data_IF_669856595630
#
_entry.id   IF_669856595630
#
_cell.length_a   1.000
_cell.length_b   1.000
_cell.length_c   1.000
_cell.angle_alpha   90.00
_cell.angle_beta   90.00
_cell.angle_gamma   90.00
#
_symmetry.space_group_name_H-M   'P 1'
#
loop_
_entity.id
_entity.type
_entity.pdbx_description
1 polymer ?
#
# COMPACT_ATOMS: atom_id res chain seq x y z
N UNK A 1 4.86 13.64 -21.94
CA UNK A 1 3.96 13.55 -20.59
C UNK A 1 2.83 14.00 -20.34
N UNK A 2 1.93 12.76 -20.34
CA UNK A 2 0.33 13.00 -20.26
C UNK A 2 -0.09 12.32 -19.06
N UNK A 3 -0.09 14.18 -17.75
CA UNK A 3 -0.60 13.92 -17.16
C UNK A 3 -2.02 13.26 -16.82
N UNK A 4 -2.54 13.59 -17.75
CA UNK A 4 -4.14 13.55 -17.86
C UNK A 4 -4.19 11.76 -18.07
N UNK A 5 -3.41 11.29 -18.98
CA UNK A 5 -3.94 9.32 -19.00
C UNK A 5 -3.07 8.94 -18.11
N UNK A 6 -2.47 9.53 -17.21
CA UNK A 6 -2.40 9.13 -15.45
C UNK A 6 -3.60 9.05 -14.83
N UNK A 7 -4.17 10.41 -14.45
CA UNK A 7 -5.27 10.27 -13.72
C UNK A 7 -6.20 9.85 -14.35
N UNK A 8 -6.60 9.35 -15.53
CA UNK A 8 -7.21 8.19 -16.11
C UNK A 8 -7.12 7.21 -15.45
N UNK A 9 -6.17 6.35 -16.10
CA UNK A 9 -5.87 5.51 -15.21
C UNK A 9 -6.29 5.46 -13.63
N UNK A 10 -5.75 6.04 -12.75
CA UNK A 10 -5.91 6.06 -11.23
C UNK A 10 -7.42 5.75 -11.29
N UNK A 11 -8.38 6.60 -11.91
CA UNK A 11 -9.64 6.83 -11.66
C UNK A 11 -10.23 5.29 -12.09
N UNK A 12 -9.50 5.17 -13.11
CA UNK A 12 -10.04 3.44 -13.63
C UNK A 12 -9.75 2.31 -12.90
N UNK A 13 -8.41 2.66 -11.68
CA UNK A 13 -8.37 1.45 -11.42
C UNK A 13 -8.66 1.55 -10.14
N UNK A 14 -9.27 2.77 -9.59
CA UNK A 14 -9.62 2.96 -7.80
C UNK A 14 -11.27 1.69 -8.62
N UNK A 15 -12.03 2.57 -9.58
CA UNK A 15 -13.24 2.02 -9.94
C UNK A 15 -13.06 0.48 -10.04
N UNK A 16 -11.98 -0.22 -10.71
CA UNK A 16 -11.73 -1.96 -10.87
C UNK A 16 -11.49 -2.70 -9.71
N UNK A 17 -10.90 -1.52 -8.87
CA UNK A 17 -10.71 -2.08 -7.25
C UNK A 17 -11.80 -2.24 -6.35
N UNK A 18 -12.91 -1.62 -6.43
CA UNK A 18 -13.94 -1.08 -5.61
C UNK A 18 -14.98 -2.33 -6.57
N UNK A 19 -15.28 -2.14 -7.29
CA UNK A 19 -15.45 -3.22 -7.93
C UNK A 19 -15.85 -4.54 -7.86
N UNK A 20 -14.24 -5.25 -8.00
CA UNK A 20 -13.83 -6.30 -7.88
C UNK A 20 -13.81 -7.06 -6.16
N UNK A 21 -13.91 -5.86 -5.10
CA UNK A 21 -13.80 -6.56 -4.04
C UNK A 21 -15.45 -5.65 -3.59
N UNK A 22 -16.13 -5.28 -3.77
CA UNK A 22 -17.73 -5.33 -3.77
C UNK A 22 -18.54 -6.36 -4.40
N UNK A 23 -17.79 -7.30 -5.00
CA UNK A 23 -18.06 -8.72 -5.55
C UNK A 23 -17.68 -10.09 -4.71
N UNK A 24 -16.60 -9.53 -4.57
CA UNK A 24 -16.47 -10.76 -3.18
C UNK A 24 -16.71 -10.24 -2.39
N UNK A 25 -16.88 -9.20 -1.85
CA UNK A 25 -17.96 -9.08 -0.60
C UNK A 25 -19.09 -9.32 -0.69
N UNK A 26 -20.18 -10.25 -1.32
CA UNK A 26 -21.24 -10.68 -1.92
C UNK A 26 -22.15 -9.31 -2.05
N UNK A 27 -21.78 -8.51 -2.59
CA UNK A 27 -22.01 -7.14 -3.08
C UNK A 27 -22.33 -5.90 -2.41
N UNK A 28 -21.80 -5.66 -1.42
CA UNK A 28 -22.08 -4.55 -0.57
C UNK A 28 -20.83 -3.71 -1.37
N UNK A 29 -21.65 -2.50 -2.05
CA UNK A 29 -21.31 -1.41 -2.70
C UNK A 29 -20.40 -1.04 -1.48
N UNK A 30 -18.87 0.14 -2.09
CA UNK A 30 -18.41 1.39 -1.92
C UNK A 30 -19.52 2.28 -1.54
N UNK A 31 -19.32 2.99 -0.68
CA UNK A 31 -20.01 4.49 -0.03
C UNK A 31 -18.56 5.92 -1.34
N UNK A 32 -19.04 6.53 -1.58
CA UNK A 32 -18.31 7.27 -2.70
C UNK A 32 -18.80 8.50 -2.26
N UNK A 33 -17.76 9.52 -2.04
CA UNK A 33 -17.64 10.75 -1.63
C UNK A 33 -16.61 11.36 -2.36
N UNK A 34 -17.36 12.45 -3.41
CA UNK A 34 -16.01 13.74 -4.09
C UNK A 34 -15.37 14.49 -3.06
N UNK A 35 -14.58 15.05 -3.54
CA UNK A 35 -14.28 16.66 -2.28
C UNK A 35 -13.23 17.35 -3.31
N UNK A 36 -13.60 18.51 -2.86
CA UNK A 36 -12.69 19.71 -3.95
C UNK A 36 -11.56 20.56 -2.20
N UNK A 37 -10.64 20.87 -3.68
CA UNK A 37 -9.64 21.53 -1.89
C UNK A 37 -9.70 23.01 -2.46
N UNK A 38 -9.64 24.27 -1.24
CA UNK A 38 -9.83 25.78 -1.69
C UNK A 38 -8.69 25.61 -2.53
N UNK A 39 -7.07 25.22 -2.29
CA UNK A 39 -5.89 25.36 -2.96
C UNK A 39 -6.42 24.61 -4.64
N UNK A 40 -7.19 24.24 -5.08
CA UNK A 40 -7.24 23.54 -6.56
C UNK A 40 -6.88 21.69 -6.44
N UNK A 41 -7.36 21.12 -6.88
CA UNK A 41 -7.52 20.01 -6.92
C UNK A 41 -8.41 19.46 -6.09
N UNK A 42 -8.61 17.81 -5.75
CA UNK A 42 -9.62 17.17 -5.22
C UNK A 42 -9.27 15.54 -5.20
N UNK A 43 -10.41 14.93 -5.05
CA UNK A 43 -10.50 13.91 -5.17
C UNK A 43 -11.64 12.73 -4.65
N UNK A 44 -11.70 10.93 -4.87
CA UNK A 44 -12.80 10.73 -4.48
C UNK A 44 -12.50 9.66 -3.93
N UNK A 45 -13.11 9.92 -2.50
CA UNK A 45 -12.53 8.83 -1.23
C UNK A 45 -14.04 7.53 -1.56
N UNK A 46 -13.72 6.34 -1.69
CA UNK A 46 -14.34 5.05 -1.67
C UNK A 46 -14.60 4.39 -0.33
N UNK A 47 -15.18 4.31 0.51
CA UNK A 47 -15.40 3.29 1.77
C UNK A 47 -16.48 2.67 1.86
N UNK A 48 -15.86 0.92 1.92
CA UNK A 48 -16.87 0.23 2.43
C UNK A 48 -16.91 0.08 4.11
N UNK A 49 -17.54 -0.20 4.83
CA UNK A 49 -18.05 -0.45 6.21
C UNK A 49 -18.56 -1.34 6.48
N UNK A 50 -18.37 -2.32 7.05
CA UNK A 50 -19.37 -3.69 8.08
C UNK A 50 -19.94 -4.61 6.78
N UNK A 51 -18.49 -4.86 5.78
CA UNK A 51 -19.43 -6.06 4.91
C UNK A 51 -18.89 -7.01 5.56
N UNK A 52 -19.51 -8.25 4.66
CA UNK A 52 -19.47 -9.75 5.13
C UNK A 52 -18.43 -10.20 4.95
N UNK A 53 -17.26 -9.63 4.13
CA UNK A 53 -15.89 -10.06 4.69
C UNK A 53 -15.00 -8.67 4.52
N UNK A 54 -15.25 -8.02 4.00
CA UNK A 54 -14.31 -6.56 3.87
C UNK A 54 -15.05 -6.02 5.89
N UNK A 55 -14.46 -5.80 6.54
CA UNK A 55 -15.22 -5.17 8.08
C UNK A 55 -14.36 -3.69 7.65
N UNK A 56 -13.32 -3.38 6.90
CA UNK A 56 -13.36 -1.86 6.47
C UNK A 56 -12.22 -1.81 5.40
N UNK A 57 -12.88 -1.19 4.36
CA UNK A 57 -11.72 -1.05 3.16
C UNK A 57 -11.96 0.40 1.88
N UNK A 58 -10.52 1.21 2.04
CA UNK A 58 -10.77 2.34 1.86
C UNK A 58 -10.07 2.87 0.10
N UNK A 59 -10.66 3.14 -0.57
CA UNK A 59 -9.85 2.97 -1.76
C UNK A 59 -10.16 4.79 -2.42
N UNK A 60 -8.97 5.74 -1.48
CA UNK A 60 -8.68 6.99 -2.08
C UNK A 60 -7.97 7.29 -3.68
N UNK A 61 -8.77 8.03 -4.44
CA UNK A 61 -8.24 9.01 -5.60
C UNK A 61 -7.54 10.01 -4.74
N UNK A 62 -6.83 10.82 -5.14
CA UNK A 62 -6.58 12.00 -5.19
C UNK A 62 -5.48 12.77 -6.48
N UNK A 63 -6.13 14.15 -6.41
CA UNK A 63 -5.40 14.78 -7.30
C UNK A 63 -4.80 16.68 -6.71
N UNK A 64 -4.07 16.55 -6.49
CA UNK A 64 -3.88 17.79 -5.66
C UNK A 64 -3.08 18.43 -6.33
N UNK A 65 -3.37 20.03 -6.58
CA UNK A 65 -2.45 20.83 -7.10
C UNK A 65 -2.47 22.14 -6.32
N UNK A 66 -1.13 22.54 -6.66
CA UNK A 66 -0.61 23.99 -5.88
C UNK A 66 0.07 24.99 -6.34
N UNK A 67 0.32 26.00 -6.49
CA UNK A 67 1.63 26.97 -7.13
C UNK A 67 2.27 27.52 -6.44
N UNK A 68 2.85 26.78 -5.49
CA UNK A 68 4.58 26.76 -4.70
C UNK A 68 4.13 25.63 -4.06
N UNK A 69 5.60 24.55 -3.90
CA UNK A 69 5.70 23.72 -2.85
C UNK A 69 6.40 24.47 -1.65
N UNK A 70 5.50 23.85 -0.39
CA UNK A 70 5.95 24.06 1.08
C UNK A 70 7.63 24.34 1.05
N UNK A 71 8.26 25.17 2.09
CA UNK A 71 9.21 25.76 2.27
C UNK A 71 10.13 24.23 2.80
N UNK A 72 9.13 23.54 3.70
CA UNK A 72 9.48 22.44 4.16
C UNK A 72 9.74 21.47 3.38
N UNK A 73 9.23 21.11 1.90
CA UNK A 73 9.24 20.42 1.31
C UNK A 73 10.95 20.65 0.38
N UNK A 74 11.00 21.59 0.11
CA UNK A 74 12.42 22.45 -0.91
C UNK A 74 13.60 22.52 -0.80
N UNK A 75 13.61 22.31 1.00
CA UNK A 75 14.81 22.23 1.77
C UNK A 75 15.44 21.21 1.77
N UNK A 76 15.02 19.97 1.16
CA UNK A 76 16.00 18.92 0.66
C UNK A 76 15.81 18.33 -1.05
N UNK A 77 15.28 19.58 -1.66
CA UNK A 77 14.78 19.67 -2.95
C UNK A 77 14.57 20.89 -3.49
N UNK A 78 16.23 22.00 -3.38
CA UNK A 78 16.13 22.81 -3.72
C UNK A 78 15.42 23.00 -5.87
N UNK A 79 15.96 22.15 -6.74
CA UNK A 79 15.30 22.52 -7.65
C UNK A 79 13.55 21.92 -7.72
N UNK A 80 12.85 22.31 -7.02
CA UNK A 80 11.13 22.31 -6.65
C UNK A 80 11.33 24.07 -6.63
N UNK A 81 11.90 24.58 -5.68
CA UNK A 81 12.09 26.14 -5.47
C UNK A 81 11.17 26.52 -6.58
N UNK A 82 10.05 27.45 -6.62
CA UNK A 82 9.30 28.44 -7.38
C UNK A 82 8.48 27.71 -8.66
N UNK A 83 8.29 26.28 -7.97
CA UNK A 83 7.42 25.63 -9.54
C UNK A 83 6.07 25.17 -9.18
N UNK A 84 4.99 25.01 -9.54
CA UNK A 84 3.93 24.77 -9.42
C UNK A 84 3.91 23.68 -9.24
N UNK A 85 2.84 22.58 -8.72
CA UNK A 85 3.31 20.97 -8.74
C UNK A 85 1.74 20.43 -8.60
N UNK A 86 1.53 19.21 -9.16
CA UNK A 86 0.80 18.44 -9.29
C UNK A 86 1.33 16.97 -8.68
N UNK A 87 0.13 16.87 -7.57
CA UNK A 87 0.39 15.27 -7.40
C UNK A 87 -0.75 14.15 -6.97
N UNK A 88 -0.76 13.28 -7.79
CA UNK A 88 -2.44 12.16 -8.36
C UNK A 88 -1.91 11.34 -7.50
N UNK A 89 -2.57 10.36 -7.06
CA UNK A 89 -2.73 8.63 -6.59
C UNK A 89 -3.83 7.95 -6.51
N UNK A 90 -3.97 6.81 -6.13
CA UNK A 90 -4.78 6.09 -6.04
C UNK A 90 -3.76 4.98 -4.37
N UNK A 91 -4.64 5.24 -3.44
CA UNK A 91 -4.13 5.06 -2.03
C UNK A 91 -5.31 3.80 -1.52
N UNK A 92 -4.76 2.17 -1.24
CA UNK A 92 -6.42 1.75 -0.45
C UNK A 92 -5.51 1.02 0.78
N UNK A 93 -6.01 0.49 1.62
CA UNK A 93 -5.83 -0.45 2.31
C UNK A 93 -7.76 -1.31 2.80
N UNK A 94 -7.49 -2.34 3.22
CA UNK A 94 -8.39 -3.16 3.00
C UNK A 94 -8.40 -4.15 4.53
N UNK A 95 -9.31 -3.96 5.82
CA UNK A 95 -9.07 -4.75 6.34
C UNK A 95 -10.46 -5.76 6.74
N UNK A 96 -9.90 -7.11 6.01
CA UNK A 96 -10.69 -8.10 6.38
C UNK A 96 -11.25 -8.61 7.94
N UNK A 97 -12.71 -8.73 7.95
CA UNK A 97 -13.19 -9.51 8.76
C UNK A 97 -12.64 -10.87 9.71
N UNK A 98 -12.22 -11.64 9.10
CA UNK A 98 -12.05 -12.98 8.86
C UNK A 98 -10.14 -13.02 9.95
N UNK A 99 -10.00 -13.24 10.88
CA UNK A 99 -8.20 -13.02 11.12
C UNK A 99 -7.63 -13.97 10.37
N UNK A 100 -8.05 -14.99 9.70
CA UNK A 100 -7.52 -15.60 9.06
C UNK A 100 -6.72 -14.97 7.33
N UNK A 101 -7.64 -13.68 6.90
CA UNK A 101 -7.96 -13.02 6.06
C UNK A 101 -6.36 -11.65 6.26
N UNK A 102 -5.88 -11.76 5.24
CA UNK A 102 -4.55 -10.91 5.76
C UNK A 102 -4.99 -9.04 5.35
N UNK A 103 -4.82 -8.22 6.28
CA UNK A 103 -4.85 -6.73 5.41
C UNK A 103 -3.71 -6.46 4.63
N UNK A 104 -4.48 -5.55 3.32
CA UNK A 104 -3.84 -5.10 2.34
C UNK A 104 -3.14 -3.82 1.77
N UNK A 105 -2.39 -3.17 2.01
CA UNK A 105 -2.14 -1.87 1.46
C UNK A 105 -1.74 -1.60 -0.19
N UNK A 106 -2.24 -0.80 -0.29
CA UNK A 106 -1.44 -0.49 -1.97
C UNK A 106 -1.72 1.24 -1.96
N UNK A 107 -0.28 1.47 -3.24
CA UNK A 107 -0.45 2.69 -3.34
C UNK A 107 0.30 2.96 -4.84
N UNK A 108 -0.10 3.78 -5.48
CA UNK A 108 0.53 3.89 -6.85
C UNK A 108 0.25 5.57 -7.11
N UNK A 109 1.23 6.25 -7.19
CA UNK A 109 1.14 8.18 -7.40
C UNK A 109 2.05 8.50 -8.61
N UNK A 110 2.02 9.58 -8.89
CA UNK A 110 2.31 10.60 -9.55
C UNK A 110 2.87 11.35 -9.06
N UNK A 111 4.31 12.22 -9.08
CA UNK A 111 4.01 13.19 -8.58
C UNK A 111 4.82 14.24 -9.78
N UNK A 112 4.55 15.90 -10.27
CA UNK A 112 5.42 16.41 -11.06
C UNK A 112 4.99 17.89 -10.81
N UNK A 113 6.33 18.69 -10.86
CA UNK A 113 6.77 20.04 -10.53
C UNK A 113 6.96 21.02 -12.16
N UNK A 114 6.28 22.31 -12.46
CA UNK A 114 6.38 22.68 -13.42
C UNK A 114 6.63 24.18 -12.89
N UNK A 115 8.01 24.96 -14.27
CA UNK A 115 8.24 25.99 -14.24
C UNK A 115 7.98 26.46 -16.02
N UNK A 116 7.67 27.82 -15.70
CA UNK A 116 7.78 28.09 -17.38
C UNK A 116 9.36 28.50 -17.69
N UNK A 117 9.64 27.88 -19.00
CA UNK A 117 10.77 27.54 -19.72
C UNK A 117 11.66 26.58 -18.70
N UNK A 118 11.15 25.91 -18.21
CA UNK A 118 12.44 24.84 -17.35
C UNK A 118 11.43 23.18 -18.18
N UNK A 119 12.40 22.21 -17.97
CA UNK A 119 11.60 21.29 -17.87
C UNK A 119 11.31 20.68 -16.54
N UNK A 120 10.27 19.78 -16.40
CA UNK A 120 9.28 19.29 -15.25
C UNK A 120 10.47 18.57 -15.01
N UNK A 121 10.57 18.83 -13.40
CA UNK A 121 10.82 17.45 -12.31
C UNK A 121 9.61 16.79 -12.02
N UNK A 122 10.04 15.09 -12.35
CA UNK A 122 8.79 14.67 -12.12
C UNK A 122 9.10 13.08 -11.32
N UNK A 123 8.54 11.94 -10.67
CA UNK A 123 8.06 10.87 -10.36
C UNK A 123 7.47 10.25 -9.83
N UNK A 124 7.39 9.02 -9.95
CA UNK A 124 6.31 7.93 -9.75
C UNK A 124 6.66 7.20 -8.40
N UNK A 125 5.59 6.97 -7.67
CA UNK A 125 5.78 5.85 -6.07
C UNK A 125 4.99 4.78 -6.28
N UNK A 126 5.36 4.16 -5.41
CA UNK A 126 3.68 2.77 -4.93
C UNK A 126 4.26 1.59 -4.54
N UNK A 127 3.72 0.89 -4.53
CA UNK A 127 3.47 -0.51 -4.25
C UNK A 127 2.56 -1.12 -3.48
N UNK A 128 2.79 -2.37 -2.83
CA UNK A 128 1.46 -2.77 -2.41
C UNK A 128 2.26 -4.10 -1.04
N UNK A 129 1.58 -4.19 -0.18
CA UNK A 129 2.26 -5.24 0.98
C UNK A 129 1.24 -5.92 1.75
N UNK A 130 1.66 -6.67 2.43
CA UNK A 130 0.60 -7.87 2.95
C UNK A 130 0.82 -7.91 4.34
N UNK A 131 0.32 -7.55 4.99
CA UNK A 131 -0.03 -8.13 6.68
C UNK A 131 -0.93 -9.01 7.43
N UNK A 132 -0.50 -10.46 7.58
CA UNK A 132 -1.26 -11.23 8.00
C UNK A 132 -1.38 -11.02 9.32
N UNK A 133 -2.43 -11.53 10.39
CA UNK A 133 -2.48 -12.17 11.30
C UNK A 133 -1.85 -13.35 11.55
N UNK A 134 -2.56 -14.60 10.81
CA UNK A 134 -1.70 -15.84 11.01
C UNK A 134 -0.73 -16.13 9.60
N UNK A 135 0.49 -16.68 9.77
CA UNK A 135 1.06 -16.82 8.54
C UNK A 135 0.98 -17.82 8.41
N UNK A 136 0.20 -18.06 6.65
CA UNK A 136 0.63 -19.39 5.48
C UNK A 136 1.48 -19.11 4.36
N UNK A 137 2.22 -19.85 4.19
CA UNK A 137 3.39 -19.51 3.03
C UNK A 137 3.01 -19.40 2.18
N UNK A 138 2.04 -20.36 1.23
CA UNK A 138 0.81 -20.72 0.48
C UNK A 138 0.62 -19.07 0.25
N UNK A 139 0.21 -17.84 0.70
CA UNK A 139 -0.24 -17.14 0.94
C UNK A 139 0.91 -15.85 0.55
N UNK A 140 1.95 -16.26 1.04
CA UNK A 140 3.13 -15.18 0.98
C UNK A 140 3.45 -15.56 -0.27
N UNK A 141 4.79 -16.65 -0.99
CA UNK A 141 4.74 -17.05 -1.92
C UNK A 141 3.47 -16.11 -3.48
N UNK A 142 2.37 -16.74 -3.20
CA UNK A 142 1.33 -16.67 -3.84
C UNK A 142 1.46 -14.75 -4.18
N UNK A 143 1.29 -14.11 -3.10
CA UNK A 143 1.79 -12.93 -3.09
C UNK A 143 2.97 -11.89 -3.62
N UNK A 144 4.09 -12.48 -3.56
CA UNK A 144 5.26 -12.23 -4.19
C UNK A 144 5.94 -13.07 -5.40
N UNK A 145 4.70 -13.90 -5.73
CA UNK A 145 5.26 -14.04 -7.36
C UNK A 145 4.35 -13.35 -8.26
N UNK A 146 3.08 -12.91 -7.31
CA UNK A 146 2.41 -11.85 -8.46
C UNK A 146 3.28 -10.71 -8.41
N UNK A 147 3.98 -9.91 -7.28
CA UNK A 147 4.83 -9.35 -7.41
C UNK A 147 5.91 -9.23 -8.17
N UNK A 148 6.41 -10.35 -8.42
CA UNK A 148 6.84 -10.58 -9.06
C UNK A 148 6.64 -10.28 -10.59
N UNK A 149 5.73 -10.73 -11.30
CA UNK A 149 5.36 -11.04 -11.85
C UNK A 149 4.99 -9.60 -13.07
N UNK A 150 4.87 -8.36 -11.79
CA UNK A 150 4.38 -6.94 -11.98
C UNK A 150 5.76 -6.35 -12.68
N UNK A 151 6.79 -7.09 -12.24
CA UNK A 151 8.29 -6.42 -11.97
C UNK A 151 8.97 -7.28 -13.30
N UNK A 152 8.62 -8.40 -13.40
CA UNK A 152 9.67 -8.68 -14.47
C UNK A 152 9.41 -8.18 -16.09
N UNK A 153 8.59 -7.60 -16.61
CA UNK A 153 8.73 -7.29 -18.06
C UNK A 153 10.00 -5.66 -18.26
N UNK A 154 10.33 -5.28 -16.85
CA UNK A 154 11.23 -4.06 -16.39
C UNK A 154 12.74 -4.29 -16.24
N UNK A 155 12.74 -5.74 -16.11
CA UNK A 155 13.75 -6.22 -15.77
C UNK A 155 14.14 -7.08 -14.39
N UNK A 156 15.75 -8.03 -14.44
CA UNK A 156 15.33 -8.97 -13.42
C UNK A 156 15.66 -8.61 -12.02
N UNK A 157 16.22 -7.35 -12.14
CA UNK A 157 16.57 -6.83 -10.87
C UNK A 157 15.58 -6.14 -9.74
N UNK A 158 14.26 -5.61 -11.01
CA UNK A 158 13.10 -4.93 -10.33
C UNK A 158 12.63 -5.70 -9.27
N UNK A 159 12.29 -6.97 -8.90
CA UNK A 159 11.62 -7.29 -8.22
C UNK A 159 12.27 -7.55 -6.53
N UNK A 160 13.75 -7.85 -7.13
CA UNK A 160 14.48 -7.63 -5.42
C UNK A 160 14.60 -6.41 -4.79
N UNK A 161 14.82 -5.30 -6.15
CA UNK A 161 15.53 -3.98 -5.72
C UNK A 161 13.75 -3.54 -4.73
N UNK A 162 12.54 -3.22 -5.43
CA UNK A 162 11.69 -3.02 -4.82
C UNK A 162 11.09 -3.98 -3.63
N UNK A 163 11.28 -5.12 -3.37
CA UNK A 163 10.87 -5.98 -2.53
C UNK A 163 12.04 -5.85 -0.97
N UNK A 164 13.14 -5.05 -1.33
CA UNK A 164 14.28 -5.03 -0.57
C UNK A 164 13.70 -3.83 0.35
N UNK A 165 13.17 -2.91 -0.66
CA UNK A 165 13.12 -1.41 -0.36
C UNK A 165 11.39 -1.63 0.53
N UNK A 166 11.18 -2.52 -0.10
CA UNK A 166 9.46 -2.48 0.77
C UNK A 166 9.89 -3.09 2.69
N UNK A 167 10.83 -4.33 2.81
CA UNK A 167 11.06 -4.76 3.80
C UNK A 167 11.70 -3.69 4.55
N UNK A 168 12.28 -2.86 4.21
CA UNK A 168 13.10 -1.91 4.53
C UNK A 168 12.00 -0.45 5.18
N UNK A 169 11.43 -0.14 4.07
CA UNK A 169 10.08 1.09 4.73
C UNK A 169 8.96 0.62 5.79
N UNK A 170 8.58 -0.90 5.26
CA UNK A 170 8.02 -0.79 6.51
C UNK A 170 7.90 -1.85 7.39
N UNK A 171 9.07 -1.53 7.85
CA UNK A 171 9.79 -1.60 9.24
C UNK A 171 9.33 -0.90 10.65
N UNK A 172 8.49 -1.20 11.67
CA UNK A 172 8.71 -0.75 12.66
C UNK A 172 9.82 -0.81 13.90
N UNK A 173 10.48 0.06 14.11
CA UNK A 173 11.69 0.34 14.66
C UNK A 173 11.93 0.12 16.45
N UNK A 174 10.51 0.67 16.88
CA UNK A 174 10.10 0.92 18.08
C UNK A 174 9.62 -0.43 18.45
N UNK A 175 9.39 -1.64 17.79
CA UNK A 175 8.70 -2.84 17.91
C UNK A 175 9.41 -4.25 17.37
N UNK A 176 11.06 -3.31 16.46
CA UNK A 176 11.80 -4.66 16.15
C UNK A 176 11.34 -5.24 15.29
N UNK A 177 10.47 -4.94 14.66
CA UNK A 177 9.20 -6.25 13.52
C UNK A 177 9.17 -5.08 12.76
N UNK A 178 8.53 -6.25 11.07
CA UNK A 178 8.35 -5.51 9.86
C UNK A 178 6.43 -5.62 10.02
N UNK A 179 6.14 -4.75 9.50
CA UNK A 179 4.42 -4.33 9.43
C UNK A 179 3.75 -5.69 8.84
N UNK A 180 4.30 -6.70 7.89
CA UNK A 180 3.67 -7.55 6.97
C UNK A 180 5.29 -8.93 6.98
N UNK A 181 4.75 -9.02 5.56
CA UNK A 181 5.52 -10.26 4.95
C UNK A 181 6.00 -9.29 3.52
N UNK A 182 5.82 -8.26 3.33
CA UNK A 182 6.60 -7.09 2.32
C UNK A 182 5.13 -7.47 1.68
N UNK A 183 6.21 -7.09 -0.28
CA UNK A 183 5.92 -6.74 -1.42
C UNK A 183 6.38 -6.21 -1.70
N UNK A 184 6.39 -5.13 -2.69
CA UNK A 184 6.83 -4.01 -3.29
C UNK A 184 6.48 -2.64 -3.13
N UNK A 185 8.00 -1.89 -2.77
CA UNK A 185 7.96 -0.61 -2.15
C UNK A 185 8.86 0.41 -3.26
N UNK A 186 8.75 1.35 -4.17
CA UNK A 186 9.43 2.00 -4.90
C UNK A 186 8.84 4.03 -4.27
N UNK A 187 9.97 4.81 -4.84
CA UNK A 187 9.77 6.16 -4.61
C UNK A 187 10.20 6.94 -5.33
N UNK A 188 10.75 7.78 -6.04
CA UNK A 188 11.37 8.69 -7.08
C UNK A 188 11.69 8.15 -8.55
N UNK A 189 10.63 6.99 -8.23
CA UNK A 189 11.54 6.39 -9.76
C UNK A 189 11.14 7.55 -11.06
N UNK A 190 12.15 7.95 -11.58
CA UNK A 190 11.76 8.79 -13.14
C UNK A 190 13.35 7.99 -13.68
N UNK A 191 13.88 6.98 -13.65
CA UNK A 191 15.48 7.10 -14.17
C UNK A 191 14.97 6.14 -15.31
N UNK A 192 14.17 5.48 -15.97
CA UNK A 192 13.59 4.76 -16.81
C UNK A 192 12.76 5.54 -18.11
N UNK A 193 13.06 7.01 -17.64
CA UNK A 193 12.02 7.97 -18.23
C UNK A 193 10.32 7.23 -18.03
N UNK A 194 9.19 8.95 -18.45
CA UNK A 194 7.83 8.69 -18.24
C UNK A 194 7.18 7.45 -18.60
N UNK A 195 7.41 7.51 -19.86
CA UNK A 195 6.80 5.88 -20.32
C UNK A 195 6.58 4.88 -19.81
N UNK A 196 7.97 4.37 -19.82
CA UNK A 196 8.46 3.28 -19.49
C UNK A 196 8.19 3.36 -17.44
N UNK A 197 8.61 4.53 -16.91
CA UNK A 197 7.76 4.73 -15.78
C UNK A 197 6.42 4.44 -15.32
N UNK A 198 5.49 4.77 -16.41
CA UNK A 198 3.90 4.89 -16.11
C UNK A 198 3.42 3.68 -16.80
N UNK A 199 4.61 2.82 -17.25
CA UNK A 199 4.17 1.08 -17.90
C UNK A 199 4.30 0.86 -16.49
N UNK A 200 5.29 0.65 -15.43
CA UNK A 200 5.44 -0.13 -14.78
C UNK A 200 4.29 0.40 -13.35
N UNK A 201 3.92 1.68 -13.26
CA UNK A 201 3.09 2.01 -12.27
C UNK A 201 2.05 1.53 -12.85
N UNK A 202 1.17 1.34 -13.93
CA UNK A 202 0.42 0.41 -14.34
C UNK A 202 0.82 -1.06 -14.04
N UNK A 203 1.54 -1.83 -13.99
CA UNK A 203 1.93 -2.98 -13.77
C UNK A 203 1.62 -3.21 -12.22
N UNK A 204 2.14 -2.52 -11.41
CA UNK A 204 2.26 -3.04 -10.21
C UNK A 204 0.28 -2.39 -9.46
N UNK A 205 -0.24 -1.41 -10.08
CA UNK A 205 -1.11 -1.13 -9.70
C UNK A 205 -2.55 -2.28 -10.07
N UNK A 206 -2.34 -2.60 -11.09
CA UNK A 206 -3.16 -3.93 -12.13
C UNK A 206 -2.85 -5.11 -11.88
N UNK A 207 -1.48 -5.10 -10.90
CA UNK A 207 -0.87 -6.54 -10.11
C UNK A 207 -1.83 -6.67 -9.06
N UNK A 208 -2.02 -5.62 -8.26
CA UNK A 208 -2.41 -5.53 -6.67
C UNK A 208 -4.03 -6.67 -6.89
N UNK A 209 -4.61 -6.55 -7.74
CA UNK A 209 -6.34 -7.80 -7.73
C UNK A 209 -5.57 -8.98 -7.86
N UNK A 210 -4.45 -9.39 -8.94
CA UNK A 210 -4.21 -10.67 -9.01
C UNK A 210 -3.72 -11.38 -7.69
N UNK A 211 -2.89 -10.25 -6.49
CA UNK A 211 -2.12 -10.84 -5.98
C UNK A 211 -3.06 -11.09 -4.46
N UNK A 212 -3.99 -10.30 -4.21
CA UNK A 212 -4.52 -10.16 -3.26
C UNK A 212 -5.95 -11.01 -2.92
N UNK A 213 -6.89 -10.91 -4.02
CA UNK A 213 -8.48 -11.65 -4.47
C UNK A 213 -8.14 -13.13 -4.28
N UNK A 214 -7.51 -13.61 -4.91
CA UNK A 214 -7.05 -15.35 -4.50
C UNK A 214 -6.92 -15.40 -2.93
N UNK A 215 -6.15 -14.56 -2.22
CA UNK A 215 -5.65 -14.95 -0.84
C UNK A 215 -7.12 -14.50 -0.34
N UNK A 216 -7.74 -13.41 -0.66
CA UNK A 216 -8.94 -13.42 0.16
C UNK A 216 -9.68 -14.45 0.21
N UNK A 217 -10.52 -14.72 -1.21
CA UNK A 217 -11.06 -16.07 -1.64
C UNK A 217 -10.56 -17.47 -0.83
N UNK A 218 -9.75 -17.93 -0.43
CA UNK A 218 -9.36 -18.90 0.11
C UNK A 218 -9.40 -18.60 1.56
N UNK A 219 -9.60 -17.51 2.59
CA UNK A 219 -9.17 -16.97 3.43
C UNK A 219 -10.54 -16.18 4.15
N UNK A 220 -11.74 -16.05 3.50
CA UNK A 220 -12.92 -15.20 3.76
C UNK A 220 -13.67 -16.46 4.59
N UNK A 221 -13.90 -17.57 4.40
CA UNK A 221 -14.49 -18.35 5.25
C UNK A 221 -13.90 -19.37 6.11
N UNK A 222 -12.83 -19.17 6.32
CA UNK A 222 -11.63 -20.11 7.15
C UNK A 222 -12.51 -19.90 8.68
N UNK A 223 -12.86 -21.13 9.61
CA UNK A 223 -13.70 -20.57 10.56
C UNK A 223 -12.77 -20.44 12.10
N UNK A 224 -13.08 -19.51 12.52
CA UNK A 224 -12.23 -18.80 13.47
C UNK A 224 -12.87 -18.76 15.18
N UNK A 225 -12.17 -18.38 15.79
CA UNK A 225 -12.55 -18.06 17.28
C UNK A 225 -12.39 -16.94 17.82
N UNK A 226 -13.38 -15.91 18.82
CA UNK A 226 -13.09 -14.91 19.91
C UNK A 226 -11.34 -14.73 19.90
N UNK A 227 -10.83 -15.89 19.88
CA UNK A 227 -9.89 -15.94 20.85
C UNK A 227 -8.20 -15.16 19.53
N UNK A 228 -8.88 -15.37 18.15
CA UNK A 228 -8.28 -15.23 16.72
C UNK A 228 -8.39 -13.82 16.62
N UNK A 229 -9.91 -13.77 16.81
CA UNK A 229 -9.93 -11.83 16.30
C UNK A 229 -9.95 -11.23 17.56
N UNK A 230 -9.14 -11.44 18.98
CA UNK A 230 -8.71 -10.57 19.46
C UNK A 230 -7.09 -10.74 19.49
N UNK A 231 -6.64 -11.50 18.97
CA UNK A 231 -5.04 -11.53 18.18
C UNK A 231 -5.11 -10.82 16.94
N UNK A 232 -6.06 -10.99 16.11
CA UNK A 232 -6.35 -9.82 14.93
C UNK A 232 -6.50 -8.40 15.40
N UNK A 233 -6.95 -7.74 16.62
CA UNK A 233 -7.39 -7.06 16.82
C UNK A 233 -6.03 -5.99 17.47
N UNK A 234 -5.13 -7.18 18.12
CA UNK A 234 -3.80 -6.83 18.47
C UNK A 234 -2.93 -6.35 17.57
N UNK A 235 -3.12 -7.21 16.59
CA UNK A 235 -1.81 -7.00 15.74
C UNK A 235 -1.91 -6.03 14.96
N UNK A 236 -3.66 -5.48 14.52
CA UNK A 236 -3.62 -4.28 14.26
C UNK A 236 -3.47 -2.85 14.61
N UNK A 237 -3.19 -3.27 16.27
CA UNK A 237 -2.24 -1.98 16.74
C UNK A 237 -1.02 -1.83 16.22
N UNK A 238 0.01 -2.50 15.43
CA UNK A 238 1.53 -2.52 15.12
C UNK A 238 1.08 -1.82 13.59
N UNK A 239 -0.63 -2.26 13.17
CA UNK A 239 -0.93 -1.23 11.59
C UNK A 239 -1.00 0.17 12.18
N UNK A 240 -1.54 0.13 12.96
CA UNK A 240 -2.14 1.86 13.17
C UNK A 240 -0.64 2.41 13.83
N UNK A 241 0.17 1.77 14.80
CA UNK A 241 1.44 2.43 14.94
C UNK A 241 2.20 2.76 13.77
N UNK A 242 2.07 1.92 12.68
CA UNK A 242 2.96 2.06 11.25
C UNK A 242 2.76 3.60 10.74
N UNK A 243 1.29 3.27 10.15
CA UNK A 243 0.53 4.33 9.57
C UNK A 243 0.48 5.43 10.57
N UNK A 244 0.50 5.82 11.90
CA UNK A 244 0.48 6.84 12.66
C UNK A 244 1.86 7.81 13.11
N UNK A 245 3.19 6.71 12.99
CA UNK A 245 3.89 7.42 13.73
C UNK A 245 5.38 7.47 12.60
N UNK A 246 5.46 6.64 11.70
CA UNK A 246 6.54 6.27 10.59
C UNK A 246 6.13 6.26 8.82
N UNK A 247 4.30 6.18 8.66
CA UNK A 247 3.93 6.59 7.31
C UNK A 247 4.53 7.90 6.97
N UNK A 248 5.52 8.33 5.81
CA UNK A 248 5.50 9.76 5.44
C UNK A 248 4.39 10.05 4.89
N UNK A 249 3.90 9.38 4.20
CA UNK A 249 2.60 9.70 3.07
C UNK A 249 1.39 10.16 4.00
N UNK A 250 0.81 9.56 5.50
CA UNK A 250 0.20 9.96 6.54
C UNK A 250 0.32 11.33 7.06
N UNK A 251 2.13 11.48 7.55
CA UNK A 251 2.34 12.31 8.27
C UNK A 251 2.31 13.40 7.33
N UNK A 252 2.92 13.65 5.97
CA UNK A 252 2.89 14.88 5.42
C UNK A 252 1.52 15.03 4.93
N UNK A 253 0.78 13.98 4.64
CA UNK A 253 -1.16 14.26 4.50
C UNK A 253 -1.73 15.64 5.80
N UNK A 254 -1.18 14.89 6.73
CA UNK A 254 -2.02 15.65 8.00
C UNK A 254 -1.03 16.85 8.47
N UNK A 255 0.06 17.11 7.60
CA UNK A 255 0.73 18.35 8.55
C UNK A 255 0.79 18.94 6.95
N UNK A 256 -0.09 18.84 5.72
CA UNK A 256 -0.39 19.62 5.01
C UNK A 256 -1.48 20.23 4.35
N UNK A 257 -2.42 20.08 6.00
CA UNK A 257 -3.93 20.34 6.26
C UNK A 257 -4.42 19.20 4.62
N UNK A 258 -3.87 18.20 4.38
CA UNK A 258 -4.92 16.98 3.49
C UNK A 258 -6.35 17.12 4.67
N UNK A 259 -7.45 16.09 3.53
CA UNK A 259 -8.33 15.89 4.21
C UNK A 259 -8.34 14.24 4.77
N UNK A 260 -8.58 14.95 6.73
CA UNK A 260 -8.15 13.97 7.29
C UNK A 260 -8.84 12.97 7.09
N UNK A 261 -10.47 12.89 6.70
CA UNK A 261 -11.12 11.72 6.73
C UNK A 261 -10.38 10.42 5.73
N UNK A 262 -10.27 11.37 4.55
CA UNK A 262 -9.31 10.21 3.05
C UNK A 262 -8.08 10.22 3.53
N UNK A 263 -7.53 10.44 5.10
CA UNK A 263 -6.11 10.13 4.85
C UNK A 263 -6.58 8.87 6.52
N UNK A 264 -6.93 9.06 7.27
CA UNK A 264 -7.52 8.23 8.12
C UNK A 264 -8.26 7.11 8.03
N UNK A 265 -8.99 7.09 6.71
CA UNK A 265 -9.78 5.76 6.23
C UNK A 265 -8.90 4.70 6.23
N UNK A 266 -7.96 4.71 6.00
CA UNK A 266 -6.62 3.33 6.00
C UNK A 266 -6.69 3.04 7.30
N UNK A 267 -7.27 3.60 8.38
CA UNK A 267 -6.75 2.64 9.73
C UNK A 267 -8.24 1.98 9.99
N UNK A 268 -8.47 0.66 10.79
CA UNK A 268 -8.68 -0.90 11.01
C UNK A 268 -10.27 0.42 11.87
N UNK A 269 -11.15 -0.38 11.73
CA UNK A 269 -12.36 -0.24 12.59
C UNK A 269 -12.58 -0.37 14.04
N UNK A 270 -11.29 -1.03 14.40
CA UNK A 270 -11.38 -1.90 16.19
C UNK A 270 -9.87 -2.44 16.19
N UNK A 271 -9.38 -2.22 17.04
CA UNK A 271 -7.98 -2.27 17.23
C UNK A 271 -7.76 -2.35 18.87
N UNK A 272 -6.75 -3.01 19.46
CA UNK A 272 -6.49 -3.66 20.72
C UNK A 272 -4.72 -2.88 21.39
N UNK A 273 -4.55 -2.73 21.98
CA UNK A 273 -3.27 -2.19 22.84
C UNK A 273 -2.98 -3.33 24.13
N UNK A 274 -2.23 -4.12 24.07
CA UNK A 274 -2.04 -5.20 25.61
C UNK A 274 -0.90 -4.47 26.09
N UNK A 275 -0.42 -4.31 27.55
CA UNK A 275 0.45 -4.02 28.42
C UNK A 275 1.54 -5.52 28.35
N UNK A 276 2.73 -5.95 27.48
CA UNK A 276 3.54 -6.84 27.86
C UNK A 276 3.07 -7.78 27.58
N UNK A 277 2.09 -7.79 26.28
CA UNK A 277 1.53 -9.43 25.78
C UNK A 277 1.94 -10.01 24.94
N UNK A 278 2.75 -10.94 25.33
CA UNK A 278 3.48 -11.99 24.23
C UNK A 278 2.43 -13.71 23.86
N UNK A 279 2.50 -13.91 22.76
CA UNK A 279 1.55 -15.17 22.48
C UNK A 279 2.65 -16.73 22.79
N UNK A 280 2.19 -17.69 23.49
CA UNK A 280 2.68 -18.82 24.04
C UNK A 280 3.30 -19.40 22.90
N UNK A 281 4.47 -19.74 23.41
CA UNK A 281 5.25 -20.85 22.96
C UNK A 281 4.49 -21.73 21.30
N UNK A 282 4.64 -22.23 20.41
CA UNK A 282 4.38 -22.95 19.47
C UNK A 282 3.01 -22.94 19.17
N UNK A 283 2.30 -21.72 19.88
CA UNK A 283 1.43 -21.25 19.14
C UNK A 283 1.15 -20.59 17.35
N UNK A 284 0.14 -20.45 16.85
CA UNK A 284 0.71 -19.75 15.72
C UNK A 284 0.03 -18.57 15.85
N UNK A 285 0.33 -17.93 16.45
CA UNK A 285 0.49 -16.57 16.94
C UNK A 285 1.70 -16.10 17.13
N UNK A 286 2.31 -17.14 17.94
CA UNK A 286 4.09 -17.02 18.01
C UNK A 286 4.54 -17.33 16.67
N UNK A 287 4.14 -18.46 15.78
CA UNK A 287 5.08 -18.41 14.59
C UNK A 287 4.76 -17.45 13.25
N UNK A 288 3.48 -16.63 13.50
CA UNK A 288 3.60 -15.46 13.03
C UNK A 288 5.36 -14.64 13.06
N UNK A 289 5.27 -14.20 14.21
CA UNK A 289 6.20 -13.68 14.86
C UNK A 289 7.54 -14.10 14.61
N UNK A 290 7.96 -15.28 14.69
CA UNK A 290 8.90 -15.93 14.61
C UNK A 290 9.08 -16.12 12.62
N UNK A 291 8.57 -16.43 11.85
CA UNK A 291 8.57 -17.34 10.92
C UNK A 291 7.99 -16.45 10.01
N UNK A 292 7.31 -15.36 9.92
CA UNK A 292 6.75 -13.77 8.93
C UNK A 292 6.88 -13.22 8.61
N UNK A 293 7.31 -12.60 10.39
CA UNK A 293 7.68 -11.15 10.53
C UNK A 293 9.24 -10.70 10.51
N UNK A 294 10.03 -10.93 9.52
CA UNK A 294 11.34 -10.79 8.97
C UNK A 294 11.54 -10.73 7.81
N UNK A 295 12.29 -10.30 7.42
CA UNK A 295 12.70 -10.61 5.79
C UNK A 295 12.85 -11.99 4.96
N UNK A 296 12.34 -12.04 4.24
CA UNK A 296 12.54 -13.53 3.52
C UNK A 296 12.62 -13.89 2.58
N UNK A 297 13.42 -14.39 1.41
CA UNK A 297 13.15 -14.82 0.40
C UNK A 297 12.15 -15.98 0.19
N UNK A 298 10.66 -15.45 -0.26
CA UNK A 298 10.00 -16.39 -0.22
C UNK A 298 9.44 -16.78 -1.35
N UNK A 299 10.63 -16.70 -2.36
CA UNK A 299 10.65 -17.15 -3.98
C UNK A 299 11.91 -18.09 -3.87
N UNK A 300 12.66 -18.06 -3.37
CA UNK A 300 14.35 -18.84 -3.34
C UNK A 300 14.54 -18.62 -4.10
N UNK A 301 15.01 -16.93 -4.87
CA UNK A 301 16.02 -16.46 -5.77
C UNK A 301 17.34 -16.35 -5.16
N UNK A 302 17.44 -16.14 -4.06
CA UNK A 302 18.90 -15.33 -3.66
C UNK A 302 19.83 -16.87 -3.92
N UNK A 303 19.04 -18.35 -3.94
CA UNK A 303 20.35 -19.55 -4.50
C UNK A 303 20.34 -19.72 -5.13
N UNK A 304 19.92 -19.10 -6.22
CA UNK A 304 19.91 -19.71 -7.68
C UNK A 304 20.79 -18.43 -8.62
N UNK A 305 21.54 -17.71 -7.78
CA UNK A 305 22.34 -16.60 -8.38
C UNK A 305 24.15 -17.71 -8.65
N UNK A 306 23.74 -18.96 -7.64
CA UNK A 306 25.39 -19.06 -7.60
C UNK A 306 25.83 -20.50 -8.49
N UNK A 307 24.86 -20.91 -9.32
CA UNK A 307 25.33 -22.18 -9.84
C UNK A 307 25.05 -21.79 -11.38
N UNK A 308 25.83 -20.49 -12.10
CA UNK A 308 26.68 -20.07 -12.98
C UNK A 308 28.17 -20.25 -13.09
N UNK A 309 28.73 -21.30 -12.44
CA UNK A 309 30.48 -21.04 -13.11
C UNK A 309 30.13 -22.85 -13.88
#
# INVERSE_FOLDING_TARGET
MEAAAVEQYLKSLQAKICDALSQLDGGKSFASESWERPEGGGGISRVLADGEVIEKGGVNFSHVVGAAMPASATQHRPELAGRSFRAMGVSLVIHPRNPHAPTSHANVRLFMAEKSGEAPVWWMGGGFDLTPYYGYEEDAISWHQAAKEACDPFGQEVYSRFKSWCDDYFYLPHREEPRGVGGLFYDDLNEWGFEQTFAFMRSVGDGFLKAYLPILERRKNVPWTESERQWQLYRRGRYVEFNLVHDRGTLFGLQSNGRTEAILMSLPPLVRWEYGYEPDPGTAEARLMTDFLRPRDWLGLEGASGAQD
#
